data_IF_132028343310
#
_entry.id   IF_132028343310
#
_cell.length_a   1.000
_cell.length_b   1.000
_cell.length_c   1.000
_cell.angle_alpha   90.00
_cell.angle_beta   90.00
_cell.angle_gamma   90.00
#
_symmetry.space_group_name_H-M   'P 1'
#
loop_
_entity.id
_entity.type
_entity.pdbx_description
1 polymer ?
#
# COMPACT_ATOMS: atom_id res chain seq x y z
N UNK A 1 -27.65 -4.52 -11.75
CA UNK A 1 -26.78 -4.60 -9.85
C UNK A 1 -25.70 -3.50 -9.71
N UNK A 2 -25.33 -2.90 -9.32
CA UNK A 2 -23.81 -2.55 -8.69
C UNK A 2 -23.33 -3.55 -8.37
N UNK A 3 -21.98 -4.00 -8.93
CA UNK A 3 -21.12 -4.67 -8.05
C UNK A 3 -20.50 -4.45 -6.75
N UNK A 4 -20.55 -4.76 -5.72
CA UNK A 4 -19.71 -4.47 -4.70
C UNK A 4 -18.38 -4.66 -4.71
N UNK A 5 -17.82 -3.44 -4.86
CA UNK A 5 -16.26 -3.37 -5.15
C UNK A 5 -15.76 -3.33 -3.83
N UNK A 6 -14.88 -3.84 -3.22
CA UNK A 6 -13.70 -3.62 -2.18
C UNK A 6 -12.54 -3.50 -2.20
N UNK A 7 -11.83 -2.81 -1.73
CA UNK A 7 -10.42 -2.63 -2.02
C UNK A 7 -9.85 -2.76 -0.93
N UNK A 8 -8.51 -3.39 -0.68
CA UNK A 8 -7.39 -3.82 -0.01
C UNK A 8 -6.38 -3.33 -0.35
N UNK A 9 -5.94 -2.26 0.57
CA UNK A 9 -4.53 -1.53 0.66
C UNK A 9 -3.54 -1.85 1.70
N UNK A 10 -2.55 -2.81 1.41
CA UNK A 10 -1.56 -3.34 2.19
C UNK A 10 -0.32 -2.10 2.43
N UNK A 11 0.17 -1.60 3.24
CA UNK A 11 0.90 -0.89 3.44
C UNK A 11 1.98 -1.52 4.78
N UNK A 12 3.37 -0.72 4.71
CA UNK A 12 4.05 -0.81 5.52
C UNK A 12 3.61 -0.93 7.31
N UNK A 13 4.18 0.51 6.96
CA UNK A 13 4.40 1.22 8.40
C UNK A 13 2.67 1.62 8.53
N UNK A 14 2.62 2.57 9.94
CA UNK A 14 1.29 3.60 10.52
C UNK A 14 1.54 4.80 9.47
N UNK A 15 2.91 5.26 9.14
CA UNK A 15 2.55 6.39 8.44
C UNK A 15 2.55 6.60 7.34
N UNK A 16 2.33 5.13 6.24
CA UNK A 16 1.86 4.95 5.04
C UNK A 16 0.07 4.95 5.21
N UNK A 17 -0.01 4.41 6.81
CA UNK A 17 -1.61 4.02 6.99
C UNK A 17 -2.17 5.55 6.44
N UNK A 18 -1.81 6.19 7.70
CA UNK A 18 -2.00 7.81 7.69
C UNK A 18 -2.09 8.46 6.42
N UNK A 19 -1.32 8.44 5.47
CA UNK A 19 -1.13 8.70 4.44
C UNK A 19 -2.54 8.47 3.54
N UNK A 20 -2.48 7.39 3.25
CA UNK A 20 -3.47 6.71 2.61
C UNK A 20 -5.16 6.83 3.31
N UNK A 21 -4.80 6.29 4.65
CA UNK A 21 -6.24 6.51 4.88
C UNK A 21 -6.38 8.35 5.16
N UNK A 22 -5.71 9.51 4.73
CA UNK A 22 -6.46 10.83 4.58
C UNK A 22 -6.40 11.09 3.35
N UNK A 23 -5.23 10.86 2.46
CA UNK A 23 -5.34 11.62 1.44
C UNK A 23 -6.21 10.17 0.04
N UNK A 24 -5.71 8.83 -0.13
CA UNK A 24 -5.78 8.40 -1.09
C UNK A 24 -7.15 7.63 -0.76
N UNK A 25 -7.88 7.20 0.65
CA UNK A 25 -8.96 6.76 0.87
C UNK A 25 -10.17 7.99 0.35
N UNK A 26 -10.66 8.51 0.59
CA UNK A 26 -11.28 9.68 0.50
C UNK A 26 -11.64 9.52 -1.20
N UNK A 27 -10.43 9.58 -2.24
CA UNK A 27 -10.78 9.41 -3.80
C UNK A 27 -11.04 7.71 -4.33
N UNK A 28 -10.40 7.31 -3.27
CA UNK A 28 -10.81 5.60 -4.03
C UNK A 28 -12.08 5.19 -3.65
N UNK A 29 -12.92 5.97 -2.27
CA UNK A 29 -14.00 5.63 -1.97
C UNK A 29 -15.33 5.92 -3.24
N UNK A 30 -14.95 7.32 -3.76
CA UNK A 30 -15.56 7.39 -4.85
C UNK A 30 -16.06 6.66 -5.97
N UNK A 31 -15.03 5.18 -6.10
CA UNK A 31 -14.84 4.30 -6.86
C UNK A 31 -14.96 2.87 -6.49
N UNK A 32 -14.81 2.64 -5.21
CA UNK A 32 -15.12 1.79 -4.29
C UNK A 32 -15.40 1.79 -3.08
N UNK A 33 -16.45 0.66 -2.87
CA UNK A 33 -17.65 0.72 -2.02
C UNK A 33 -17.09 0.60 -0.47
N UNK A 34 -15.65 -0.33 -0.35
CA UNK A 34 -15.23 -0.52 0.44
C UNK A 34 -13.49 -0.14 0.41
N UNK A 35 -13.18 0.47 1.05
CA UNK A 35 -11.83 0.70 1.21
C UNK A 35 -11.00 0.26 2.41
N UNK A 36 -10.57 -1.17 2.71
CA UNK A 36 -9.76 -1.24 4.11
C UNK A 36 -8.49 -1.00 3.89
N UNK A 37 -7.87 -0.63 4.79
CA UNK A 37 -6.25 -0.20 4.51
C UNK A 37 -5.53 -1.30 5.71
N UNK A 38 -4.73 -1.74 5.90
CA UNK A 38 -3.93 -2.96 6.59
C UNK A 38 -2.33 -3.13 6.39
N UNK A 39 -1.90 -3.08 7.59
CA UNK A 39 -0.51 -2.80 8.00
C UNK A 39 0.04 -4.71 7.97
N UNK A 40 1.25 -5.05 7.02
CA UNK A 40 2.06 -5.81 7.31
C UNK A 40 3.70 -6.07 7.36
N UNK A 41 3.77 -4.40 8.31
CA UNK A 41 5.32 -4.98 8.36
C UNK A 41 5.12 -5.77 10.00
N UNK A 42 4.12 -6.04 10.49
CA UNK A 42 4.34 -6.78 11.92
C UNK A 42 3.76 -8.27 11.53
N UNK A 43 3.12 -8.23 10.43
CA UNK A 43 2.48 -9.61 10.11
C UNK A 43 3.45 -10.52 9.11
N UNK A 44 3.48 -11.92 10.09
CA UNK A 44 4.35 -13.06 8.88
C UNK A 44 3.93 -12.98 7.28
N UNK A 45 5.20 -13.30 6.78
CA UNK A 45 4.91 -13.27 5.58
C UNK A 45 4.13 -14.19 4.55
N UNK A 46 4.11 -15.30 4.96
CA UNK A 46 3.07 -16.70 5.37
C UNK A 46 1.43 -16.18 4.96
N UNK A 47 1.37 -15.49 6.42
CA UNK A 47 0.35 -14.99 6.82
C UNK A 47 -0.48 -13.66 5.73
N UNK A 48 0.57 -12.78 5.46
CA UNK A 48 0.26 -12.23 4.31
C UNK A 48 -0.12 -12.57 2.88
N UNK A 49 0.67 -13.71 2.08
CA UNK A 49 0.19 -14.20 1.17
C UNK A 49 -0.64 -15.02 1.35
N UNK A 50 -1.63 -15.88 2.61
CA UNK A 50 -2.80 -16.45 2.47
C UNK A 50 -3.64 -15.11 2.28
N UNK A 51 -3.37 -14.06 3.17
CA UNK A 51 -4.35 -12.85 2.93
C UNK A 51 -4.49 -12.79 1.56
N UNK A 52 -3.94 -12.58 0.98
CA UNK A 52 -3.28 -12.07 -0.52
C UNK A 52 -4.21 -12.76 -1.62
N UNK A 53 -4.30 -14.27 -1.36
CA UNK A 53 -4.87 -15.56 -1.89
C UNK A 53 -6.40 -15.54 -1.53
N UNK A 54 -6.93 -15.20 -0.21
CA UNK A 54 -8.33 -15.29 0.26
C UNK A 54 -8.67 -14.09 -0.54
N UNK A 55 -8.01 -12.67 -0.62
CA UNK A 55 -8.45 -11.50 -1.42
C UNK A 55 -8.75 -12.04 -2.89
N UNK A 56 -8.11 -12.38 -3.92
CA UNK A 56 -8.34 -13.11 -4.81
C UNK A 56 -9.33 -13.85 -4.86
N UNK A 57 -9.42 -14.55 -4.03
CA UNK A 57 -10.34 -15.76 -4.22
C UNK A 57 -11.97 -15.63 -4.09
N UNK A 58 -12.00 -14.18 -3.16
CA UNK A 58 -13.16 -13.18 -3.01
C UNK A 58 -13.40 -12.23 -4.32
N UNK A 59 -12.60 -12.40 -5.42
CA UNK A 59 -13.10 -11.32 -6.49
C UNK A 59 -12.48 -10.12 -6.19
N UNK A 60 -12.24 -9.21 -5.13
CA UNK A 60 -12.00 -7.80 -4.53
C UNK A 60 -10.50 -7.50 -4.74
N UNK A 61 -10.47 -6.31 -5.11
CA UNK A 61 -9.27 -5.63 -5.69
C UNK A 61 -8.34 -5.44 -4.35
N UNK A 62 -6.90 -5.33 -4.19
CA UNK A 62 -5.83 -5.20 -3.72
C UNK A 62 -5.05 -4.44 -4.44
N UNK A 63 -3.98 -3.73 -3.21
CA UNK A 63 -2.96 -3.03 -3.92
C UNK A 63 -1.86 -3.39 -2.86
N UNK A 64 -0.34 -3.62 -2.89
CA UNK A 64 0.45 -3.88 -2.47
C UNK A 64 1.38 -3.14 -2.35
N UNK A 65 1.74 -2.12 -1.12
CA UNK A 65 2.47 -0.71 -1.07
C UNK A 65 3.58 -1.10 -0.83
N UNK A 66 4.89 -0.53 -1.66
CA UNK A 66 6.58 -1.08 -0.94
C UNK A 66 7.07 0.34 -0.92
N UNK A 67 8.00 0.83 -0.19
CA UNK A 67 9.35 1.23 -1.03
C UNK A 67 10.45 0.87 -1.56
N UNK A 68 10.46 1.91 -1.80
CA UNK A 68 11.44 1.51 -3.46
C UNK A 68 13.23 1.00 -2.82
N UNK A 69 13.01 1.55 -1.31
CA UNK A 69 14.54 1.77 -0.68
C UNK A 69 15.45 1.94 -1.65
N UNK A 70 16.65 1.28 -1.19
CA UNK A 70 17.47 0.57 -2.37
C UNK A 70 17.77 -0.18 -2.83
N UNK A 71 16.44 -0.72 -3.76
CA UNK A 71 16.39 -0.85 -4.70
C UNK A 71 16.38 -0.27 -5.82
N UNK A 72 17.76 -0.77 -7.03
CA UNK A 72 18.46 0.20 -8.24
C UNK A 72 16.95 0.96 -8.93
N UNK A 73 15.70 -0.01 -8.90
CA UNK A 73 14.53 0.51 -9.79
C UNK A 73 13.25 -0.48 -9.53
N UNK A 74 12.46 0.25 -10.11
CA UNK A 74 10.79 -0.16 -9.24
C UNK A 74 10.19 -1.40 -9.80
N UNK A 75 11.19 -2.13 -11.05
CA UNK A 75 10.78 -3.22 -11.89
C UNK A 75 11.61 -4.16 -10.51
N UNK A 76 13.06 -3.73 -10.25
CA UNK A 76 13.35 -4.43 -9.67
C UNK A 76 12.40 -4.91 -7.80
N UNK A 77 12.75 -3.99 -7.44
CA UNK A 77 11.16 -4.37 -5.99
C UNK A 77 10.24 -5.10 -6.00
N UNK A 78 9.50 -5.22 -7.07
CA UNK A 78 8.51 -5.77 -7.65
C UNK A 78 8.68 -7.18 -7.78
N UNK A 79 9.81 -7.43 -8.02
CA UNK A 79 10.93 -8.71 -8.71
C UNK A 79 11.20 -9.98 -7.42
N UNK A 80 11.54 -8.75 -6.39
CA UNK A 80 11.89 -9.09 -4.93
C UNK A 80 10.94 -9.37 -3.89
N UNK A 81 9.42 -8.67 -4.18
CA UNK A 81 7.89 -8.76 -3.54
C UNK A 81 7.87 -10.02 -4.53
N UNK A 82 7.64 -10.35 -5.33
CA UNK A 82 6.82 -11.75 -6.01
C UNK A 82 7.59 -12.84 -6.04
N UNK A 83 9.11 -12.56 -5.55
CA UNK A 83 10.03 -13.67 -5.23
C UNK A 83 9.18 -14.42 -3.62
N UNK A 84 8.58 -13.18 -2.54
CA UNK A 84 8.79 -13.56 -1.11
C UNK A 84 6.87 -13.77 -1.20
N UNK A 85 6.33 -13.34 -1.92
CA UNK A 85 5.11 -13.54 -1.81
C UNK A 85 4.66 -13.70 -3.43
N UNK A 86 4.18 -15.41 -3.57
CA UNK A 86 4.29 -15.76 -4.43
C UNK A 86 2.89 -15.80 -5.43
N UNK A 87 1.99 -15.59 -4.33
CA UNK A 87 0.08 -15.13 -4.85
C UNK A 87 0.64 -13.92 -5.33
N UNK A 88 1.17 -12.68 -5.70
CA UNK A 88 1.03 -11.66 -6.24
C UNK A 88 1.92 -11.33 -7.90
N UNK A 89 0.84 -10.74 -8.37
CA UNK A 89 1.15 -10.38 -9.70
C UNK A 89 1.61 -8.99 -9.69
N UNK A 90 2.40 -8.56 -10.30
CA UNK A 90 3.51 -7.67 -10.83
C UNK A 90 2.46 -5.90 -11.09
N UNK A 91 1.22 -6.37 -11.50
CA UNK A 91 0.37 -5.49 -11.71
C UNK A 91 -0.70 -5.12 -10.26
N UNK A 92 -0.53 -5.79 -9.00
CA UNK A 92 -1.28 -5.06 -7.93
C UNK A 92 -0.10 -4.81 -6.94
N UNK A 93 1.28 -4.85 -7.95
CA UNK A 93 2.33 -4.15 -6.52
C UNK A 93 2.06 -2.36 -6.82
N UNK A 94 1.75 -1.83 -5.95
CA UNK A 94 2.62 -0.61 -6.11
C UNK A 94 3.90 -0.22 -4.85
N UNK A 95 4.82 0.23 -5.88
CA UNK A 95 6.36 0.95 -5.52
C UNK A 95 6.70 1.83 -5.15
N UNK A 96 6.33 2.38 -4.00
CA UNK A 96 6.57 3.89 -3.58
C UNK A 96 7.60 4.69 -3.75
N UNK A 97 8.11 5.83 -4.68
CA UNK A 97 9.03 6.13 -4.29
C UNK A 97 9.14 7.23 -3.05
N UNK A 98 10.37 7.06 -1.96
CA UNK A 98 10.48 7.79 -0.78
C UNK A 98 10.31 9.18 -0.99
N UNK A 99 10.11 9.50 -1.90
CA UNK A 99 10.03 11.29 -2.17
C UNK A 99 8.77 12.07 -1.76
N UNK A 100 8.34 10.59 -1.18
CA UNK A 100 6.94 11.48 -0.86
C UNK A 100 7.24 11.09 1.08
N UNK A 101 8.45 10.99 1.44
CA UNK A 101 9.27 11.69 2.73
C UNK A 101 8.84 13.08 2.82
N UNK A 102 9.56 14.05 1.84
CA UNK A 102 9.88 14.90 1.42
C UNK A 102 8.32 15.45 1.49
N UNK A 103 7.05 15.46 2.17
CA UNK A 103 5.76 15.99 2.36
C UNK A 103 5.79 15.93 3.80
N UNK A 104 6.37 14.53 4.53
CA UNK A 104 6.45 14.67 5.66
C UNK A 104 7.33 16.25 6.07
N UNK A 105 8.05 16.27 5.58
CA UNK A 105 8.86 17.75 5.39
C UNK A 105 8.23 19.22 4.97
N UNK A 106 6.96 18.88 3.86
CA UNK A 106 6.73 20.24 3.90
C UNK A 106 5.62 20.08 4.66
N UNK A 107 5.07 19.58 5.18
CA UNK A 107 4.25 19.42 6.37
C UNK A 107 4.74 19.88 7.83
N UNK A 108 6.14 19.71 8.03
CA UNK A 108 6.82 20.25 9.04
C UNK A 108 6.72 21.23 9.25
N UNK A 109 7.44 22.13 8.22
CA UNK A 109 7.84 23.43 7.56
C UNK A 109 6.98 24.57 8.39
N UNK A 110 5.96 24.68 8.42
CA UNK A 110 4.87 25.56 9.00
C UNK A 110 5.23 25.66 10.78
N UNK A 111 5.61 24.48 11.60
CA UNK A 111 5.75 24.65 12.74
C UNK A 111 7.02 24.01 13.70
N UNK A 112 8.09 24.20 12.54
CA UNK A 112 9.26 23.37 13.18
C UNK A 112 10.13 24.45 12.77
N UNK A 113 9.84 25.81 12.22
CA UNK A 113 10.90 26.89 11.91
C UNK A 113 10.38 27.84 12.99
N UNK A 114 9.85 27.97 13.98
CA UNK A 114 9.69 28.88 14.95
C UNK A 114 10.41 28.39 16.42
N UNK A 115 11.37 28.20 16.20
CA UNK A 115 12.29 28.50 17.86
C UNK A 115 13.39 29.75 17.52
#
# INVERSE_FOLDING_TARGET
MKSYRQLFIWVEGEDDERFFAHILKPKLQKKYDRVEIRKYARMKKEKVDRFLRSIQSMGADFLYVVDIDKSPCVRARKQEVMRVLRSLKMEKIVVVRSEIEGWYLAGLDESVLRS
#
